data_IF_313790209727
#
_entry.id   IF_313790209727
#
_cell.length_a   1.000
_cell.length_b   1.000
_cell.length_c   1.000
_cell.angle_alpha   90.00
_cell.angle_beta   90.00
_cell.angle_gamma   90.00
#
_symmetry.space_group_name_H-M   'P 1'
#
loop_
_entity.id
_entity.type
_entity.pdbx_description
1 polymer ?
#
# COMPACT_ATOMS: atom_id res chain seq x y z
N UNK A 1 5.60 13.31 -19.24
CA UNK A 1 7.21 13.34 -19.17
C UNK A 1 7.51 13.95 -17.83
N UNK A 2 9.14 13.25 -17.53
CA UNK A 2 9.70 12.93 -16.20
C UNK A 2 10.27 14.61 -15.82
N UNK A 3 9.82 15.20 -14.20
CA UNK A 3 10.72 16.28 -14.46
C UNK A 3 11.93 15.76 -13.54
N UNK A 4 12.71 16.36 -13.65
CA UNK A 4 13.95 16.29 -12.63
C UNK A 4 13.96 17.40 -11.50
N UNK A 5 14.58 16.78 -10.75
CA UNK A 5 13.99 17.29 -9.72
C UNK A 5 15.10 17.18 -8.53
N UNK A 6 16.13 18.24 -7.91
CA UNK A 6 17.11 18.30 -7.23
C UNK A 6 16.32 18.18 -5.39
N UNK A 7 16.56 17.38 -4.50
CA UNK A 7 16.11 17.03 -3.24
C UNK A 7 17.69 16.90 -2.31
N UNK A 8 17.58 17.37 -1.07
CA UNK A 8 18.63 17.58 0.19
C UNK A 8 17.98 16.43 0.67
N UNK A 9 18.81 15.15 1.05
CA UNK A 9 18.54 14.23 2.09
C UNK A 9 19.33 14.48 2.98
N UNK A 10 19.15 13.88 4.35
CA UNK A 10 19.71 13.46 6.00
C UNK A 10 20.27 12.29 5.43
N UNK A 11 21.35 12.79 6.33
CA UNK A 11 22.57 11.66 6.31
C UNK A 11 22.34 10.31 6.37
N UNK A 12 21.41 9.57 6.82
CA UNK A 12 20.87 8.58 7.46
C UNK A 12 20.37 8.11 5.48
N UNK A 13 19.49 8.90 5.12
CA UNK A 13 18.78 8.79 3.69
C UNK A 13 20.20 8.48 3.00
N UNK A 14 21.18 9.40 3.07
CA UNK A 14 21.95 9.17 1.98
C UNK A 14 22.99 7.87 2.19
N UNK A 15 23.32 7.50 3.30
CA UNK A 15 23.99 6.40 3.73
C UNK A 15 22.88 4.97 2.90
N UNK A 16 21.45 4.72 3.49
CA UNK A 16 21.06 3.42 2.83
C UNK A 16 20.88 3.93 1.29
N UNK A 17 20.61 4.74 0.40
CA UNK A 17 20.63 4.93 -0.79
C UNK A 17 21.87 4.28 -1.30
N UNK A 18 23.25 4.71 -0.88
CA UNK A 18 24.73 4.43 -0.93
C UNK A 18 24.73 2.84 -0.76
N UNK A 19 24.35 2.32 -0.02
CA UNK A 19 24.78 0.98 0.57
C UNK A 19 23.60 0.30 -0.42
N UNK A 20 22.33 1.11 -0.57
CA UNK A 20 21.44 -0.35 -2.00
C UNK A 20 22.12 -0.15 -3.37
N UNK A 21 22.79 1.32 -3.79
CA UNK A 21 23.67 0.97 -4.96
C UNK A 21 25.03 -0.48 -5.08
N UNK A 22 25.80 0.40 -3.74
CA UNK A 22 26.86 -0.26 -3.63
C UNK A 22 26.66 -2.23 -3.46
N UNK A 23 25.32 -2.30 -2.39
CA UNK A 23 25.16 -4.01 -2.85
C UNK A 23 24.91 -4.26 -4.90
N UNK A 24 24.71 -3.52 -5.70
CA UNK A 24 24.52 -3.66 -6.84
C UNK A 24 22.64 -3.88 -7.00
N UNK A 25 22.11 -4.05 -6.05
CA UNK A 25 20.85 -3.92 -6.03
C UNK A 25 20.11 -2.54 -6.74
N UNK A 26 20.12 -1.64 -6.96
CA UNK A 26 19.99 -0.94 -7.97
C UNK A 26 21.03 0.04 -8.71
N UNK A 27 20.83 0.57 -9.77
CA UNK A 27 22.12 0.94 -10.46
C UNK A 27 22.43 2.65 -10.13
N UNK A 28 21.29 3.44 -9.78
CA UNK A 28 21.14 4.42 -9.23
C UNK A 28 20.39 4.69 -8.13
N UNK A 29 20.88 6.18 -7.39
CA UNK A 29 19.97 6.82 -6.84
C UNK A 29 18.92 7.27 -6.72
N UNK A 30 18.30 7.60 -7.84
CA UNK A 30 17.23 8.25 -8.74
C UNK A 30 16.62 6.27 -8.68
N UNK A 31 16.75 5.22 -8.71
CA UNK A 31 16.12 4.51 -8.99
C UNK A 31 15.57 3.77 -7.69
N UNK A 32 16.50 3.69 -6.42
CA UNK A 32 16.14 3.57 -5.01
C UNK A 32 14.95 4.43 -4.62
N UNK A 33 15.09 6.09 -5.15
CA UNK A 33 13.63 6.84 -4.73
C UNK A 33 12.76 6.87 -5.32
N UNK A 34 12.95 6.68 -6.86
CA UNK A 34 11.60 5.57 -7.24
C UNK A 34 11.34 4.45 -6.72
N UNK A 35 11.90 3.43 -6.56
CA UNK A 35 11.02 1.85 -5.72
C UNK A 35 10.58 2.82 -4.38
N UNK A 36 11.17 3.54 -3.65
CA UNK A 36 10.50 4.11 -2.65
C UNK A 36 9.26 4.79 -2.97
N UNK A 37 9.17 5.66 -3.75
CA UNK A 37 7.55 6.50 -4.21
C UNK A 37 6.79 5.44 -4.40
N UNK A 38 6.98 4.46 -5.23
CA UNK A 38 6.01 3.74 -5.89
C UNK A 38 5.87 2.84 -4.61
N UNK A 39 6.29 2.53 -3.76
CA UNK A 39 5.90 1.90 -2.47
C UNK A 39 5.36 2.57 -1.44
N UNK A 40 5.58 4.01 -1.41
CA UNK A 40 4.96 4.81 -0.91
C UNK A 40 3.77 4.97 -1.54
N UNK A 41 2.87 5.72 -2.75
CA UNK A 41 2.20 5.79 -3.38
C UNK A 41 1.26 4.13 -3.25
N UNK A 42 1.81 2.98 -3.60
CA UNK A 42 1.14 1.51 -3.01
C UNK A 42 0.32 1.46 -1.77
N UNK A 43 1.16 2.00 -0.44
CA UNK A 43 0.59 2.19 1.10
C UNK A 43 -0.03 2.86 0.93
N UNK A 44 -0.45 4.48 0.72
CA UNK A 44 -1.34 4.99 0.34
C UNK A 44 -2.87 5.15 0.08
N UNK A 45 -2.31 4.16 -1.21
CA UNK A 45 -3.77 3.61 -1.79
C UNK A 45 -4.09 2.40 -1.57
N UNK A 46 -3.59 1.90 -0.44
CA UNK A 46 -4.25 0.83 0.41
C UNK A 46 -4.54 0.86 1.67
N UNK A 47 -4.71 2.29 2.26
CA UNK A 47 -4.93 2.61 3.61
C UNK A 47 -6.21 3.76 2.55
N UNK A 48 -6.47 4.17 1.94
CA UNK A 48 -6.97 4.74 0.87
C UNK A 48 -8.50 3.90 1.12
N UNK A 49 -8.18 2.48 0.11
CA UNK A 49 -9.52 1.47 -0.13
C UNK A 49 -9.73 1.15 1.36
N UNK A 50 -8.70 0.72 2.33
CA UNK A 50 -9.37 0.28 4.15
C UNK A 50 -10.51 1.36 4.37
N UNK A 51 -10.40 2.70 4.24
CA UNK A 51 -11.39 3.53 4.55
C UNK A 51 -12.09 3.78 4.42
N UNK A 52 -12.78 3.51 2.96
CA UNK A 52 -13.45 3.53 1.92
C UNK A 52 -14.60 2.14 2.40
N UNK A 53 -13.86 1.39 2.30
CA UNK A 53 -14.70 0.28 2.75
C UNK A 53 -15.26 -0.20 4.09
N UNK A 54 -15.01 -0.03 5.17
CA UNK A 54 -14.92 1.00 6.59
C UNK A 54 -15.83 1.75 6.15
N UNK A 55 -16.12 2.85 5.85
CA UNK A 55 -17.19 3.98 5.23
C UNK A 55 -18.30 2.88 4.36
N UNK A 56 -18.30 2.70 3.59
CA UNK A 56 -19.54 1.51 3.11
C UNK A 56 -20.20 0.69 3.98
N UNK A 57 -19.39 -0.11 4.83
CA UNK A 57 -19.55 -0.75 5.87
C UNK A 57 -20.30 -0.25 6.95
N UNK A 58 -20.27 1.02 7.39
CA UNK A 58 -21.06 2.28 8.13
C UNK A 58 -22.24 2.19 7.35
N UNK A 59 -22.09 2.66 6.07
CA UNK A 59 -23.43 3.12 5.42
C UNK A 59 -24.55 2.33 5.27
N UNK A 60 -23.84 1.18 5.30
CA UNK A 60 -25.07 -0.33 4.83
C UNK A 60 -25.63 -0.66 6.43
N UNK A 61 -25.46 -0.06 7.57
CA UNK A 61 -26.41 -0.35 8.63
C UNK A 61 -25.61 -0.99 9.48
N UNK A 62 -26.63 -1.70 10.68
CA UNK A 62 -26.33 -2.13 11.70
C UNK A 62 -26.10 -3.44 11.22
N UNK A 63 -25.55 -4.49 11.19
CA UNK A 63 -25.35 -5.81 11.41
C UNK A 63 -26.44 -6.40 12.58
N UNK A 64 -27.23 -7.36 11.94
CA UNK A 64 -27.83 -7.81 13.30
C UNK A 64 -27.26 -9.59 13.62
N UNK A 65 -27.85 -9.88 14.34
CA UNK A 65 -27.28 -11.53 14.82
C UNK A 65 -27.40 -12.27 13.72
N UNK A 66 -26.47 -12.75 13.25
CA UNK A 66 -26.48 -14.13 11.90
C UNK A 66 -26.34 -15.74 12.58
N UNK A 67 -26.42 -16.08 12.07
CA UNK A 67 -26.27 -17.32 12.30
C UNK A 67 -25.05 -17.99 11.15
N UNK A 68 -24.03 -18.48 11.79
CA UNK A 68 -22.73 -18.51 10.88
C UNK A 68 -22.91 -20.13 10.35
N UNK A 69 -23.59 -20.92 10.46
CA UNK A 69 -23.70 -22.20 9.97
C UNK A 69 -24.68 -21.85 8.94
N UNK A 70 -25.84 -20.86 9.01
CA UNK A 70 -27.05 -20.81 8.08
C UNK A 70 -26.16 -19.98 6.58
N UNK A 71 -25.19 -18.95 6.85
CA UNK A 71 -24.87 -18.50 5.82
C UNK A 71 -23.71 -19.30 5.19
N UNK A 72 -22.79 -20.13 5.79
CA UNK A 72 -22.03 -21.26 5.12
C UNK A 72 -22.77 -21.87 4.42
N UNK A 73 -24.51 -22.36 4.75
CA UNK A 73 -24.63 -23.38 3.64
C UNK A 73 -25.25 -22.56 2.76
N UNK A 74 -26.10 -21.23 3.10
CA UNK A 74 -26.43 -20.85 1.51
C UNK A 74 -24.90 -20.41 0.87
N UNK A 75 -24.26 -20.12 1.04
CA UNK A 75 -22.84 -19.96 0.29
C UNK A 75 -22.14 -20.85 -0.47
N UNK A 76 -22.51 -22.12 0.01
CA UNK A 76 -22.03 -23.87 -0.68
C UNK A 76 -23.34 -24.16 -1.47
N UNK A 77 -24.74 -23.65 -1.65
CA UNK A 77 -25.85 -23.62 -2.02
C UNK A 77 -25.51 -22.85 -3.59
N UNK A 78 -24.97 -21.35 -3.32
CA UNK A 78 -24.21 -20.91 -4.84
C UNK A 78 -23.78 -21.14 -5.31
N UNK A 79 -22.51 -21.83 -5.12
CA UNK A 79 -21.43 -22.47 -5.73
C UNK A 79 -21.96 -23.82 -6.98
#
# INVERSE_FOLDING_TARGET
MGKATSIILGEHFDQLISQQVQTGRYGTASEVVRDALRIFEERQAAVQRLNDAIEEGYASGISEAFDWDELFAEAAAEA
#
